data_IF_268303244865
#
_entry.id   IF_268303244865
#
_cell.length_a   1.000
_cell.length_b   1.000
_cell.length_c   1.000
_cell.angle_alpha   90.00
_cell.angle_beta   90.00
_cell.angle_gamma   90.00
#
_symmetry.space_group_name_H-M   'P 1'
#
loop_
_entity.id
_entity.type
_entity.pdbx_description
1 polymer ?
#
# COMPACT_ATOMS: atom_id res chain seq x y z
N UNK A 1 -4.37 4.36 20.75
CA UNK A 1 -4.56 4.35 18.69
C UNK A 1 -3.80 3.52 17.88
N UNK A 2 -3.57 2.50 17.42
CA UNK A 2 -2.38 2.05 16.56
C UNK A 2 -2.36 3.15 15.25
N UNK A 3 -1.29 3.81 14.77
CA UNK A 3 -0.94 4.37 13.16
C UNK A 3 0.04 3.32 12.41
N UNK A 4 -0.84 2.96 11.73
CA UNK A 4 0.32 1.86 10.70
C UNK A 4 -0.02 2.79 9.48
N UNK A 5 0.80 4.11 9.28
CA UNK A 5 0.51 4.76 7.92
C UNK A 5 1.94 5.47 7.64
N UNK A 6 2.18 5.37 6.63
CA UNK A 6 2.96 6.18 6.30
C UNK A 6 3.62 7.83 6.83
N UNK A 7 5.12 7.41 7.18
CA UNK A 7 5.73 8.85 8.02
C UNK A 7 5.03 10.36 6.82
N UNK A 8 5.53 11.27 7.34
CA UNK A 8 5.53 12.47 6.58
C UNK A 8 6.81 12.26 5.88
N UNK A 9 8.16 11.52 6.06
CA UNK A 9 9.00 11.56 5.22
C UNK A 9 8.46 10.88 4.05
N UNK A 10 8.01 9.51 4.31
CA UNK A 10 7.25 8.84 3.21
C UNK A 10 6.49 9.36 2.53
N UNK A 11 5.68 10.53 3.07
CA UNK A 11 4.63 10.85 2.37
C UNK A 11 5.24 11.39 0.95
N UNK A 12 6.29 12.73 1.99
CA UNK A 12 7.09 13.36 1.16
C UNK A 12 8.18 12.87 -0.39
N UNK A 13 7.91 11.36 0.30
CA UNK A 13 9.15 11.06 -1.12
C UNK A 13 7.34 10.13 -1.95
N UNK A 14 6.32 9.72 -1.61
CA UNK A 14 5.34 9.91 -2.50
C UNK A 14 5.32 10.99 -3.39
N UNK A 15 4.74 12.18 -2.46
CA UNK A 15 4.62 13.47 -3.57
C UNK A 15 5.42 13.76 -4.56
N UNK A 16 7.02 13.28 -4.22
CA UNK A 16 7.94 13.63 -5.27
C UNK A 16 7.62 13.02 -7.05
N UNK A 17 6.97 11.67 -6.56
CA UNK A 17 6.46 11.08 -8.30
C UNK A 17 5.59 12.41 -8.66
N UNK A 18 5.13 13.18 -8.41
CA UNK A 18 4.10 14.42 -8.97
C UNK A 18 4.84 14.84 -9.93
N UNK A 19 4.08 14.43 -11.58
CA UNK A 19 4.75 15.30 -12.39
C UNK A 19 6.09 14.64 -13.27
N UNK A 20 6.61 13.56 -12.75
CA UNK A 20 7.63 12.79 -13.31
C UNK A 20 7.06 11.76 -14.24
N UNK A 21 7.92 11.48 -15.45
CA UNK A 21 7.47 10.07 -16.16
C UNK A 21 7.33 8.90 -14.93
N UNK A 22 6.57 8.25 -15.36
CA UNK A 22 6.47 6.60 -14.11
C UNK A 22 6.89 5.85 -15.85
N UNK A 23 8.28 5.71 -15.81
CA UNK A 23 9.09 4.65 -16.72
C UNK A 23 8.54 3.32 -16.55
N UNK A 24 8.41 2.80 -15.11
CA UNK A 24 8.37 1.09 -15.45
C UNK A 24 7.65 0.75 -13.46
N UNK A 25 7.64 -0.16 -13.30
CA UNK A 25 7.85 -0.76 -12.29
C UNK A 25 8.58 -2.09 -12.23
N UNK A 26 9.31 -2.39 -11.28
CA UNK A 26 9.81 -3.64 -10.81
C UNK A 26 9.32 -4.71 -9.43
N UNK A 27 9.16 -5.92 -9.86
CA UNK A 27 8.81 -6.51 -8.62
C UNK A 27 8.02 -8.00 -8.88
N UNK A 28 8.63 -9.08 -8.13
CA UNK A 28 8.46 -10.36 -8.01
C UNK A 28 7.03 -10.15 -8.34
N UNK A 29 6.61 -10.60 -9.62
CA UNK A 29 4.72 -10.57 -9.98
C UNK A 29 4.45 -11.54 -10.61
N UNK A 30 2.87 -12.30 -9.64
CA UNK A 30 3.22 -13.23 -10.00
C UNK A 30 1.54 -12.96 -9.66
N UNK A 31 0.41 -13.43 -11.17
CA UNK A 31 -0.73 -13.03 -10.88
C UNK A 31 -1.55 -11.98 -10.41
N UNK A 32 -1.02 -10.77 -10.83
CA UNK A 32 -1.60 -9.31 -10.90
C UNK A 32 -1.03 -8.85 -9.22
N UNK A 33 -0.20 -9.69 -8.41
CA UNK A 33 0.40 -9.57 -7.42
C UNK A 33 2.02 -9.73 -7.26
N UNK A 34 2.78 -8.30 -6.44
CA UNK A 34 4.13 -8.68 -5.88
C UNK A 34 4.05 -8.91 -4.64
N UNK A 35 4.99 -9.45 -3.79
CA UNK A 35 5.37 -10.07 -2.65
C UNK A 35 6.28 -9.68 -1.90
N UNK A 36 5.91 -8.69 -0.86
CA UNK A 36 6.46 -7.82 0.14
C UNK A 36 7.37 -6.37 -0.85
N UNK A 37 8.05 -6.36 -1.81
CA UNK A 37 7.98 -5.08 -2.32
C UNK A 37 7.97 -4.99 -4.03
N UNK A 38 7.62 -4.06 -4.49
CA UNK A 38 7.76 -3.60 -5.81
C UNK A 38 8.41 -2.28 -6.02
N UNK A 39 9.84 -1.86 -6.78
CA UNK A 39 9.86 -0.32 -7.22
C UNK A 39 9.57 0.39 -8.35
N UNK A 40 8.61 1.45 -8.10
CA UNK A 40 8.60 2.30 -9.41
C UNK A 40 9.01 3.40 -9.49
N UNK A 41 9.48 3.37 -10.46
CA UNK A 41 10.83 4.07 -11.43
C UNK A 41 10.71 5.08 -12.06
N UNK A 42 10.90 5.97 -12.06
CA UNK A 42 10.90 7.47 -12.34
C UNK A 42 12.42 7.18 -13.47
N UNK A 43 12.79 8.52 -14.59
CA UNK A 43 13.82 9.10 -15.02
C UNK A 43 14.72 9.10 -13.77
N UNK A 44 14.38 10.26 -12.90
CA UNK A 44 15.02 11.23 -12.08
C UNK A 44 15.45 10.35 -10.75
N UNK A 45 14.89 9.24 -10.61
CA UNK A 45 14.77 8.71 -9.42
C UNK A 45 13.95 7.20 -9.11
N UNK A 46 13.90 6.57 -7.66
CA UNK A 46 13.16 5.36 -7.57
C UNK A 46 12.09 5.25 -6.61
N UNK A 47 11.32 5.04 -6.44
CA UNK A 47 10.52 4.55 -4.62
C UNK A 47 10.18 3.34 -4.48
N UNK A 48 11.05 2.55 -4.26
CA UNK A 48 10.85 1.17 -3.49
C UNK A 48 9.54 1.07 -1.97
N UNK A 49 8.44 0.67 -2.56
CA UNK A 49 7.31 0.64 -2.11
C UNK A 49 7.17 -1.00 -0.96
N UNK A 50 6.97 -0.97 -0.08
CA UNK A 50 7.11 -2.59 0.35
C UNK A 50 5.93 -2.27 1.41
N UNK A 51 5.83 -3.73 2.00
CA UNK A 51 4.58 -3.99 2.46
C UNK A 51 4.89 -5.01 3.74
N UNK A 52 5.60 -4.47 4.62
CA UNK A 52 6.73 -5.11 5.48
C UNK A 52 5.86 -5.22 6.71
N UNK A 53 5.98 -6.91 7.64
CA UNK A 53 5.77 -6.91 8.71
C UNK A 53 6.54 -6.30 10.06
N UNK A 54 5.04 -5.48 10.72
CA UNK A 54 5.33 -5.10 12.24
C UNK A 54 4.84 -5.56 13.58
N UNK A 55 5.48 -5.83 14.74
CA UNK A 55 4.64 -6.20 15.89
C UNK A 55 3.76 -5.30 16.27
N UNK A 56 2.38 -5.65 16.36
CA UNK A 56 1.72 -4.01 16.97
C UNK A 56 0.90 -5.13 18.21
N UNK A 57 1.06 -4.06 19.52
CA UNK A 57 0.16 -4.25 20.76
C UNK A 57 -1.28 -4.28 20.22
N UNK A 58 -2.11 -5.20 19.85
CA UNK A 58 -3.69 -5.34 20.08
C UNK A 58 -4.36 -6.59 20.35
N UNK A 59 -4.95 -5.95 21.39
CA UNK A 59 -6.41 -6.81 22.47
C UNK A 59 -5.25 -7.19 23.44
N UNK A 60 -4.47 -6.56 23.86
CA UNK A 60 -3.36 -6.80 25.24
C UNK A 60 -2.52 -7.94 24.72
N UNK A 61 -2.46 -8.60 22.86
CA UNK A 61 -1.34 -9.56 21.99
C UNK A 61 -0.45 -8.58 21.40
N UNK A 62 0.52 -9.42 20.90
CA UNK A 62 1.17 -8.65 19.94
C UNK A 62 1.19 -9.48 18.69
N UNK A 63 0.46 -8.99 18.18
CA UNK A 63 -0.02 -9.09 16.20
C UNK A 63 1.01 -8.61 15.37
N UNK A 64 1.55 -9.58 14.64
CA UNK A 64 1.95 -8.85 13.35
C UNK A 64 1.43 -8.61 12.27
N UNK A 65 1.27 -7.15 11.79
CA UNK A 65 0.55 -6.67 10.80
C UNK A 65 2.31 -6.03 9.91
N UNK A 66 1.33 -6.54 8.48
CA UNK A 66 1.70 -6.01 7.13
C UNK A 66 1.31 -4.61 7.47
N UNK A 67 2.57 -3.60 6.80
CA UNK A 67 2.45 -2.45 6.72
C UNK A 67 3.06 -1.83 5.24
N UNK A 68 2.33 -0.56 5.18
CA UNK A 68 3.14 0.11 3.68
C UNK A 68 4.05 0.80 4.25
N UNK A 69 5.40 0.63 3.58
CA UNK A 69 6.38 1.61 3.85
C UNK A 69 6.94 2.25 2.62
N UNK A 70 8.04 3.21 2.56
CA UNK A 70 8.51 3.60 0.86
C UNK A 70 9.66 3.98 1.03
N UNK A 71 10.77 4.16 0.21
CA UNK A 71 12.16 4.48 0.36
C UNK A 71 12.44 4.76 -1.20
N UNK A 72 13.34 6.07 -0.80
CA UNK A 72 13.64 6.85 -2.20
C UNK A 72 15.08 6.20 -2.57
N UNK A 73 15.10 6.09 -3.62
CA UNK A 73 16.01 5.55 -4.29
C UNK A 73 16.83 6.18 -5.48
N UNK A 74 17.88 6.40 -5.69
CA UNK A 74 18.53 6.91 -6.70
C UNK A 74 18.20 6.09 -7.91
N UNK A 75 18.27 7.23 -9.13
CA UNK A 75 18.13 6.16 -10.82
C UNK A 75 18.68 5.58 -10.90
N UNK A 76 18.33 4.57 -11.84
CA UNK A 76 19.03 3.18 -11.88
C UNK A 76 19.83 2.43 -10.70
N UNK A 77 19.42 2.64 -9.50
CA UNK A 77 19.47 1.68 -8.70
C UNK A 77 18.61 0.51 -9.01
N UNK A 78 19.23 -0.77 -9.01
CA UNK A 78 19.06 -2.18 -8.91
C UNK A 78 17.85 -2.63 -8.02
N UNK A 79 17.11 -3.19 -8.38
CA UNK A 79 16.01 -3.91 -7.92
C UNK A 79 15.92 -5.33 -7.38
N UNK A 80 15.65 -5.25 -5.82
CA UNK A 80 15.80 -6.38 -5.09
C UNK A 80 14.95 -7.11 -4.59
N UNK A 81 14.35 -7.77 -5.01
CA UNK A 81 13.78 -8.55 -4.23
C UNK A 81 13.54 -8.83 -3.15
N UNK A 82 12.32 -8.65 -2.79
CA UNK A 82 12.15 -9.48 -0.68
C UNK A 82 12.55 -10.60 -0.41
N UNK A 83 12.40 -11.39 -2.09
CA UNK A 83 12.79 -13.24 -1.88
C UNK A 83 13.32 -13.53 -2.99
N UNK A 84 14.10 -14.76 -2.82
CA UNK A 84 14.78 -15.04 -3.98
C UNK A 84 13.55 -15.48 -5.38
N UNK A 85 12.67 -14.96 -5.84
CA UNK A 85 11.98 -14.96 -6.98
C UNK A 85 12.47 -14.53 -8.11
N UNK A 86 11.97 -15.20 -9.38
CA UNK A 86 12.16 -14.06 -9.97
C UNK A 86 11.44 -12.87 -10.59
N UNK A 87 12.31 -11.46 -10.58
CA UNK A 87 11.50 -10.26 -10.70
C UNK A 87 11.11 -9.79 -12.30
N UNK A 88 10.31 -9.51 -12.41
CA UNK A 88 10.08 -8.81 -14.03
C UNK A 88 9.68 -7.21 -13.95
N UNK A 89 10.17 -6.46 -15.13
CA UNK A 89 10.06 -5.34 -15.15
C UNK A 89 8.86 -5.16 -15.72
N UNK A 90 7.78 -4.22 -15.57
CA UNK A 90 6.54 -3.97 -16.20
C UNK A 90 6.69 -2.07 -17.03
N UNK A 91 6.72 -2.43 -18.05
CA UNK A 91 6.98 -0.87 -18.89
C UNK A 91 5.69 0.17 -18.62
N UNK A 92 5.80 1.38 -18.18
CA UNK A 92 4.43 2.25 -18.44
C UNK A 92 4.64 3.51 -19.32
N UNK A 93 5.82 3.93 -19.09
CA UNK A 93 6.10 5.52 -19.83
C UNK A 93 4.72 6.65 -19.93
N UNK A 94 4.63 7.07 -18.82
CA UNK A 94 3.23 7.73 -18.90
C UNK A 94 3.86 9.01 -17.80
N UNK A 95 3.11 10.21 -18.18
CA UNK A 95 3.73 11.10 -16.85
C UNK A 95 2.59 10.83 -15.54
N UNK A 96 2.90 11.05 -14.16
CA UNK A 96 1.89 11.32 -13.01
C UNK A 96 1.72 12.19 -12.62
N UNK A 97 0.46 12.51 -12.92
CA UNK A 97 -0.54 13.59 -12.51
C UNK A 97 -0.74 13.65 -11.30
N UNK A 98 -1.02 12.70 -10.76
CA UNK A 98 -1.41 12.71 -8.89
C UNK A 98 -0.63 11.40 -8.67
N UNK A 99 -1.06 11.44 -6.97
CA UNK A 99 -0.82 10.35 -5.91
C UNK A 99 -1.42 10.28 -4.74
N UNK A 100 -2.52 9.36 -4.48
CA UNK A 100 -3.56 9.33 -3.26
C UNK A 100 -3.02 8.06 -2.60
N UNK A 101 -3.27 8.52 -1.50
CA UNK A 101 -3.19 7.22 -0.48
C UNK A 101 -4.60 6.83 0.30
N UNK A 102 -4.83 5.64 0.14
CA UNK A 102 -6.66 5.35 0.67
C UNK A 102 -6.02 4.37 1.87
N UNK A 103 -6.40 5.22 2.91
CA UNK A 103 -6.02 4.87 4.55
C UNK A 103 -7.52 4.46 5.33
N UNK A 104 -7.53 2.88 6.11
CA UNK A 104 -8.78 2.92 6.78
C UNK A 104 -8.36 2.91 8.55
N UNK A 105 -9.63 3.67 8.77
CA UNK A 105 -9.37 3.49 10.00
C UNK A 105 -10.50 2.02 10.66
N UNK A 106 -9.93 1.41 11.32
CA UNK A 106 -10.90 0.28 12.23
C UNK A 106 -11.32 0.65 13.44
N UNK A 107 -12.24 0.87 13.95
CA UNK A 107 -13.11 1.02 15.19
C UNK A 107 -13.74 0.20 15.65
N UNK A 108 -13.27 -0.61 17.45
CA UNK A 108 -13.47 -2.22 17.69
C UNK A 108 -14.05 -1.51 18.96
N UNK A 109 -15.44 -2.04 19.13
CA UNK A 109 -16.10 -1.95 20.55
C UNK A 109 -16.34 -0.50 20.92
N UNK A 110 -17.14 0.60 20.23
CA UNK A 110 -17.00 1.62 20.69
C UNK A 110 -15.90 2.86 21.01
N UNK A 111 -14.81 2.22 20.06
CA UNK A 111 -13.83 3.37 20.38
C UNK A 111 -12.85 2.42 21.45
N UNK A 112 -13.09 1.56 21.94
CA UNK A 112 -12.13 0.89 22.83
C UNK A 112 -11.23 0.84 22.05
N UNK A 113 -11.07 0.24 20.61
CA UNK A 113 -9.80 -0.33 20.27
C UNK A 113 -10.01 0.58 19.15
N UNK A 114 -8.97 1.31 18.45
CA UNK A 114 -8.89 1.92 16.77
C UNK A 114 -7.50 2.17 16.26
N UNK A 115 -7.33 1.37 15.18
CA UNK A 115 -5.96 1.47 14.52
C UNK A 115 -6.57 2.00 12.55
N UNK A 116 -5.66 2.67 12.60
CA UNK A 116 -5.16 3.02 11.11
C UNK A 116 -4.35 3.02 9.96
N UNK A 117 -4.83 2.13 8.84
CA UNK A 117 -3.61 1.75 7.90
C UNK A 117 -3.29 2.19 7.03
N UNK A 118 -2.48 2.64 6.04
CA UNK A 118 -2.83 2.81 4.87
C UNK A 118 -2.66 1.46 3.82
N UNK A 119 -3.94 1.52 3.43
CA UNK A 119 -4.10 0.31 2.23
C UNK A 119 -4.04 0.31 0.99
N UNK A 120 -3.49 1.49 0.23
CA UNK A 120 -3.45 1.51 -0.92
C UNK A 120 -2.49 2.77 -0.91
N UNK A 121 -1.57 2.73 -1.98
CA UNK A 121 -0.93 3.65 -2.90
C UNK A 121 -1.98 3.79 -4.29
N UNK A 122 -2.47 5.27 -5.02
CA UNK A 122 -2.86 5.08 -6.18
C UNK A 122 -1.77 6.03 -7.14
N UNK A 123 -1.10 6.04 -8.02
CA UNK A 123 -0.81 6.31 -9.06
C UNK A 123 -1.36 6.88 -10.26
N UNK A 124 -2.01 8.10 -10.11
CA UNK A 124 -3.00 8.82 -11.57
C UNK A 124 -1.96 9.07 -12.89
N UNK A 125 -1.77 8.98 -13.74
CA UNK A 125 -0.99 9.02 -14.71
C UNK A 125 -1.96 9.98 -15.89
N UNK A 126 -1.34 10.66 -16.97
CA UNK A 126 -2.14 11.24 -18.00
C UNK A 126 -3.13 10.01 -18.96
N UNK A 127 -2.73 8.50 -18.71
CA UNK A 127 -3.15 8.18 -19.20
C UNK A 127 -4.53 6.91 -18.37
N UNK A 128 -3.61 6.54 -17.42
CA UNK A 128 -4.03 5.45 -16.83
C UNK A 128 -4.22 5.52 -15.03
N UNK A 129 -5.07 4.85 -14.09
CA UNK A 129 -4.74 4.91 -12.48
C UNK A 129 -4.21 3.46 -11.95
N UNK A 130 -3.31 3.86 -11.64
CA UNK A 130 -2.72 2.28 -11.11
C UNK A 130 -2.11 2.72 -9.76
N UNK A 131 -3.30 1.09 -9.30
CA UNK A 131 -3.37 0.78 -7.85
C UNK A 131 -2.50 -0.22 -7.04
N UNK A 132 -1.21 0.21 -6.14
CA UNK A 132 -0.72 -1.22 -5.36
C UNK A 132 -1.07 -0.97 -4.17
N UNK A 133 -2.23 -1.45 -3.66
CA UNK A 133 -3.17 -1.94 -2.45
C UNK A 133 -2.80 -3.19 -1.83
N UNK A 134 -2.81 -3.15 -0.80
CA UNK A 134 -2.87 -4.57 0.36
C UNK A 134 -4.00 -5.13 0.24
N UNK A 135 -3.86 -6.49 0.70
CA UNK A 135 -5.06 -7.56 0.78
C UNK A 135 -5.25 -7.88 2.39
N UNK A 136 -5.58 -8.98 2.98
CA UNK A 136 -5.44 -8.98 4.23
C UNK A 136 -4.56 -8.62 5.00
N UNK A 137 -5.47 -7.93 6.11
CA UNK A 137 -4.10 -6.66 7.53
C UNK A 137 -2.77 -8.03 7.40
N UNK A 138 -2.68 -8.99 7.59
CA UNK A 138 -1.42 -10.35 8.04
C UNK A 138 -0.61 -10.78 6.07
N UNK A 139 -1.37 -9.93 5.46
CA UNK A 139 -0.63 -10.43 3.66
C UNK A 139 0.10 -9.24 3.91
N UNK A 140 1.40 -9.89 3.32
CA UNK A 140 3.00 -9.19 2.77
C UNK A 140 2.74 -8.69 1.42
N UNK A 141 1.76 -9.47 0.66
CA UNK A 141 1.34 -9.50 -0.75
C UNK A 141 0.56 -7.69 -1.03
N UNK A 142 1.33 -7.33 -2.33
CA UNK A 142 0.73 -6.22 -2.63
C UNK A 142 -0.01 -6.24 -4.20
N UNK A 143 -1.63 -6.27 -4.27
CA UNK A 143 -2.25 -6.52 -5.40
C UNK A 143 -2.04 -5.00 -6.19
N UNK A 144 -1.79 -5.44 -7.30
CA UNK A 144 -1.62 -4.35 -8.66
C UNK A 144 -2.51 -4.35 -9.48
N UNK A 145 -3.41 -3.43 -9.54
CA UNK A 145 -4.55 -3.20 -10.49
C UNK A 145 -4.47 -1.57 -11.53
N UNK A 146 -4.46 -1.95 -12.41
CA UNK A 146 -4.87 -0.69 -13.27
C UNK A 146 -6.33 -0.33 -13.77
N UNK A 147 -6.83 0.97 -13.48
CA UNK A 147 -8.11 1.45 -13.79
C UNK A 147 -9.44 0.58 -12.80
N UNK A 148 -9.26 0.27 -11.77
CA UNK A 148 -9.92 -0.23 -10.65
C UNK A 148 -10.14 0.93 -9.65
N UNK A 149 -9.23 2.01 -9.54
CA UNK A 149 -9.09 2.16 -8.38
C UNK A 149 -9.75 1.80 -7.12
N UNK A 150 -10.50 2.14 -6.30
CA UNK A 150 -11.06 1.39 -5.19
C UNK A 150 -11.90 -0.07 -5.49
N UNK A 151 -11.94 -0.42 -6.17
CA UNK A 151 -12.92 -1.28 -6.65
C UNK A 151 -11.92 -2.49 -6.11
N UNK A 152 -10.64 -2.51 -6.39
CA UNK A 152 -9.36 -3.69 -6.05
C UNK A 152 -8.52 -3.44 -4.28
N UNK A 153 -9.32 -2.54 -3.49
CA UNK A 153 -8.49 -2.20 -2.67
C UNK A 153 -9.38 -3.00 -1.42
N UNK A 154 -9.08 -3.72 -0.79
CA UNK A 154 -9.58 -4.65 0.17
C UNK A 154 -10.99 -3.98 1.10
N UNK A 155 -12.25 -4.58 0.50
CA UNK A 155 -13.61 -4.35 0.85
C UNK A 155 -13.77 -3.87 2.32
N UNK A 156 -14.17 -3.10 2.51
CA UNK A 156 -15.00 -2.39 3.91
C UNK A 156 -15.46 -3.56 4.28
N UNK A 157 -16.11 -4.58 3.99
CA UNK A 157 -17.12 -5.13 3.89
C UNK A 157 -16.66 -6.58 4.46
N UNK A 158 -15.10 -6.80 3.89
CA UNK A 158 -14.83 -7.71 4.62
C UNK A 158 -13.68 -7.29 5.72
N UNK A 159 -12.67 -6.53 5.51
CA UNK A 159 -12.54 -5.33 7.07
C UNK A 159 -13.24 -5.54 8.05
N UNK A 160 -14.71 -5.31 7.96
CA UNK A 160 -15.49 -5.66 8.82
C UNK A 160 -15.54 -6.85 9.44
N UNK A 161 -16.04 -8.05 8.65
CA UNK A 161 -16.10 -9.01 8.92
C UNK A 161 -14.89 -10.03 9.88
N UNK A 162 -13.70 -9.45 9.40
CA UNK A 162 -12.57 -10.57 9.35
C UNK A 162 -11.97 -10.11 11.07
N UNK A 163 -12.47 -8.72 11.75
CA UNK A 163 -12.44 -8.27 12.86
C UNK A 163 -13.62 -8.62 13.55
N UNK A 164 -14.72 -8.61 13.27
CA UNK A 164 -15.68 -9.07 13.98
C UNK A 164 -15.46 -10.08 15.07
N UNK A 165 -14.71 -10.58 14.41
CA UNK A 165 -14.27 -12.25 15.51
C UNK A 165 -15.68 -12.87 16.03
N UNK A 166 -16.32 -13.40 14.53
CA UNK A 166 -17.43 -14.29 14.69
C UNK A 166 -18.52 -13.75 15.96
N UNK A 167 -19.03 -12.29 15.79
CA UNK A 167 -19.79 -11.45 16.32
C UNK A 167 -18.87 -10.77 17.68
N UNK A 168 -18.42 -11.50 18.19
CA UNK A 168 -17.43 -10.69 19.89
C UNK A 168 -17.30 -9.01 19.29
N UNK A 169 -17.02 -8.84 18.56
CA UNK A 169 -16.39 -7.41 18.44
C UNK A 169 -17.65 -6.31 17.57
N UNK A 170 -17.74 -5.42 17.98
CA UNK A 170 -18.55 -4.32 17.19
C UNK A 170 -17.57 -3.72 16.59
N UNK A 171 -17.70 -3.87 15.10
CA UNK A 171 -16.91 -3.15 14.05
C UNK A 171 -17.24 -2.25 13.16
N UNK A 172 -16.69 -0.56 13.30
CA UNK A 172 -16.99 0.01 12.37
C UNK A 172 -15.49 0.29 11.67
N UNK A 173 -16.26 0.64 10.23
CA UNK A 173 -14.33 1.18 9.13
C UNK A 173 -15.05 2.60 8.42
N UNK A 174 -13.59 3.17 9.36
CA UNK A 174 -14.21 4.30 7.75
C UNK A 174 -12.74 4.71 6.84
N UNK A 175 -13.18 4.55 5.73
CA UNK A 175 -12.08 4.91 4.80
C UNK A 175 -11.98 6.43 3.99
N UNK A 176 -10.96 6.32 3.75
CA UNK A 176 -10.30 7.92 3.99
C UNK A 176 -9.34 8.16 2.69
N UNK A 177 -9.33 9.26 1.88
CA UNK A 177 -8.17 9.11 0.44
C UNK A 177 -7.57 10.27 0.44
N UNK A 178 -6.36 10.89 0.99
CA UNK A 178 -5.36 12.09 0.65
C UNK A 178 -4.79 11.83 -0.74
N UNK A 179 -5.16 12.84 -1.10
CA UNK A 179 -4.23 13.37 -2.68
C UNK A 179 -2.90 14.27 -2.10
N UNK A 180 -2.08 14.16 -2.42
CA UNK A 180 -0.76 14.12 -2.09
C UNK A 180 -0.32 15.72 -2.68
#
# INVERSE_FOLDING_TARGET
MVQAKFTSEMIDCLRKLIGESFVSYDGAIMNQTAYGNLQLNTEHFSVELRNEVHPFSLFSEVEDVSCFSCIFKRAGTIFEPFCEEPWKTVPINEKITGVSIVSDTVIVNDDEYAITFDMAVIIKTEKHQYSFSRNWFFSETINLSVDKGLDDVYPISRVIADWNDDGNRRVSVQRSIVSL
#
